data_IF_217161601109
#
_entry.id   IF_217161601109
#
_cell.length_a   1.000
_cell.length_b   1.000
_cell.length_c   1.000
_cell.angle_alpha   90.00
_cell.angle_beta   90.00
_cell.angle_gamma   90.00
#
_symmetry.space_group_name_H-M   'P 1'
#
loop_
_entity.id
_entity.type
_entity.pdbx_description
1 polymer ?
#
# COMPACT_ATOMS: atom_id res chain seq x y z
N UNK A 1 -12.57 1.12 -12.89
CA UNK A 1 -12.38 1.93 -11.61
C UNK A 1 -12.88 1.15 -10.45
N UNK A 2 -12.31 0.42 -9.31
CA UNK A 2 -13.09 -0.07 -8.64
C UNK A 2 -13.10 0.73 -7.79
N UNK A 3 -14.62 0.11 -6.65
CA UNK A 3 -15.29 1.48 -5.60
C UNK A 3 -14.04 1.23 -4.53
N UNK A 4 -13.28 2.72 -3.71
CA UNK A 4 -12.84 2.33 -2.42
C UNK A 4 -13.42 1.56 -1.77
N UNK A 5 -14.18 1.16 -1.17
CA UNK A 5 -15.10 0.09 -0.15
C UNK A 5 -14.36 -1.14 -0.63
N UNK A 6 -14.76 -1.69 -1.92
CA UNK A 6 -13.65 -2.89 -2.48
C UNK A 6 -11.99 -3.24 -2.47
N UNK A 7 -11.57 -1.50 -2.69
CA UNK A 7 -10.27 -1.82 -2.11
C UNK A 7 -9.71 -1.55 -0.64
N UNK A 8 -10.62 -1.58 0.13
CA UNK A 8 -9.93 -1.53 1.36
C UNK A 8 -10.45 -2.97 1.92
N UNK A 9 -11.27 -3.86 1.39
CA UNK A 9 -11.56 -4.78 1.64
C UNK A 9 -10.82 -5.74 1.12
N UNK A 10 -10.21 -5.36 0.16
CA UNK A 10 -8.95 -6.52 -0.35
C UNK A 10 -7.48 -6.54 -0.31
N UNK A 11 -7.65 -5.19 0.26
CA UNK A 11 -5.99 -4.72 1.34
C UNK A 11 -6.68 -5.55 2.70
N UNK A 12 -7.72 -5.68 3.04
CA UNK A 12 -7.40 -6.23 4.48
C UNK A 12 -7.59 -7.84 4.21
N UNK A 13 -8.11 -8.27 3.34
CA UNK A 13 -7.97 -9.90 2.95
C UNK A 13 -6.15 -9.77 2.94
N UNK A 14 -5.59 -9.20 2.27
CA UNK A 14 -4.29 -9.06 1.63
C UNK A 14 -3.24 -9.25 3.13
N UNK A 15 -3.95 -8.41 4.05
CA UNK A 15 -2.80 -8.37 5.64
C UNK A 15 -3.10 -10.03 6.13
N UNK A 16 -4.76 -10.14 6.28
CA UNK A 16 -4.62 -11.45 6.79
C UNK A 16 -4.50 -12.90 6.18
N UNK A 17 -4.29 -12.30 4.71
CA UNK A 17 -3.60 -13.47 4.30
C UNK A 17 -1.85 -13.51 4.62
N UNK A 18 -1.52 -12.61 5.19
CA UNK A 18 -0.12 -12.56 5.90
C UNK A 18 0.81 -11.91 4.69
N UNK A 19 0.50 -11.68 3.10
CA UNK A 19 1.09 -10.44 1.78
C UNK A 19 2.11 -9.84 1.97
N UNK A 20 2.46 -9.63 1.59
CA UNK A 20 3.88 -8.56 1.71
C UNK A 20 3.37 -6.94 1.40
N UNK A 21 3.89 -6.32 2.27
CA UNK A 21 3.21 -4.67 1.97
C UNK A 21 3.42 -4.07 -0.03
N UNK A 22 4.22 -4.29 -0.57
CA UNK A 22 4.88 -4.21 -1.47
C UNK A 22 4.03 -4.51 -2.33
N UNK A 23 3.47 -5.93 -2.24
CA UNK A 23 2.39 -7.16 -2.89
C UNK A 23 1.14 -5.93 -2.91
N UNK A 24 0.50 -5.94 -1.51
CA UNK A 24 -0.40 -5.31 -1.71
C UNK A 24 -0.92 -4.07 -1.98
N UNK A 25 0.44 -3.51 -1.80
CA UNK A 25 0.65 -1.83 -2.86
C UNK A 25 0.53 -1.81 -3.77
N UNK A 26 1.08 -3.17 -4.86
CA UNK A 26 1.24 -3.11 -6.43
C UNK A 26 -0.43 -3.47 -6.85
N UNK A 27 -1.06 -4.34 -6.18
CA UNK A 27 -2.40 -4.74 -6.06
C UNK A 27 -3.33 -3.46 -6.26
N UNK A 28 -3.12 -2.71 -5.19
CA UNK A 28 -4.19 -1.55 -5.29
C UNK A 28 -3.64 -0.64 -6.39
N UNK A 29 -2.54 -0.57 -6.42
CA UNK A 29 -1.78 0.70 -8.26
C UNK A 29 -2.65 -0.40 -8.92
N UNK A 30 -3.16 -1.51 -9.56
CA UNK A 30 -3.55 -2.52 -10.70
C UNK A 30 -5.26 -2.13 -10.71
N UNK A 31 -5.85 -1.98 -9.45
CA UNK A 31 -6.89 -1.98 -9.15
C UNK A 31 -7.36 -0.47 -9.67
N UNK A 32 -6.26 0.77 -9.31
CA UNK A 32 -6.41 2.32 -9.45
C UNK A 32 -6.43 2.08 -11.33
N UNK A 33 -5.30 1.31 -11.86
CA UNK A 33 -5.01 2.28 -13.13
C UNK A 33 -4.55 3.12 -13.37
N UNK A 34 -4.46 3.94 -14.75
CA UNK A 34 -4.38 4.90 -14.93
C UNK A 34 -3.98 6.07 -13.83
N UNK A 35 -5.06 6.20 -13.78
CA UNK A 35 -5.51 7.16 -12.07
C UNK A 35 -4.61 7.32 -11.06
N UNK A 36 -3.72 6.51 -10.97
CA UNK A 36 -3.30 5.69 -9.48
C UNK A 36 -2.20 7.31 -9.35
N UNK A 37 -2.71 7.36 -7.86
CA UNK A 37 -2.06 8.34 -7.18
C UNK A 37 -1.18 8.17 -5.84
N UNK A 38 -0.35 8.37 -5.52
CA UNK A 38 0.68 7.99 -4.05
C UNK A 38 -0.22 8.34 -2.95
N UNK A 39 -0.65 9.41 -3.08
CA UNK A 39 -1.47 9.99 -2.38
C UNK A 39 -2.96 9.24 -2.04
N UNK A 40 -3.66 8.59 -2.86
CA UNK A 40 -4.52 7.96 -2.75
C UNK A 40 -4.12 6.32 -2.29
N UNK A 41 -3.00 5.64 -2.83
CA UNK A 41 -2.31 4.60 -2.11
C UNK A 41 -2.50 4.66 -0.56
N UNK A 42 -1.68 5.87 0.38
CA UNK A 42 -1.75 6.15 1.17
C UNK A 42 -2.75 5.97 2.09
N UNK A 43 -3.97 6.69 1.62
CA UNK A 43 -5.38 6.72 2.18
C UNK A 43 -6.19 5.36 2.21
N UNK A 44 -5.65 4.43 1.01
CA UNK A 44 -6.16 3.24 1.00
C UNK A 44 -5.80 2.38 2.11
N UNK A 45 -4.35 2.16 2.60
CA UNK A 45 -3.52 1.83 3.71
C UNK A 45 -3.91 2.09 5.16
N UNK A 46 -4.15 3.71 4.99
CA UNK A 46 -4.88 4.03 6.36
C UNK A 46 -5.95 3.92 6.46
N UNK A 47 -6.98 3.34 5.54
CA UNK A 47 -8.26 3.09 5.93
C UNK A 47 -9.13 1.58 6.02
N UNK A 48 -7.90 0.95 5.41
CA UNK A 48 -7.69 -0.56 5.83
C UNK A 48 -7.16 -1.16 7.66
N UNK A 49 -5.80 -0.31 7.69
CA UNK A 49 -5.34 -0.80 8.97
C UNK A 49 -4.61 0.17 9.74
N UNK A 50 -5.11 1.52 9.30
CA UNK A 50 -4.69 2.76 10.10
C UNK A 50 -3.19 2.78 10.37
N UNK A 51 -2.91 2.53 9.62
CA UNK A 51 -0.92 2.36 9.33
C UNK A 51 -0.76 4.15 9.87
N UNK A 52 0.19 5.09 10.61
CA UNK A 52 0.66 5.90 10.74
C UNK A 52 1.35 6.77 9.71
N UNK A 53 0.72 8.33 9.48
CA UNK A 53 0.76 8.85 8.40
C UNK A 53 2.13 8.88 8.14
N UNK A 54 3.42 9.32 8.96
CA UNK A 54 4.71 9.01 9.37
C UNK A 54 5.44 7.83 8.67
N UNK A 55 4.60 6.51 8.51
CA UNK A 55 4.93 5.65 8.03
C UNK A 55 4.67 5.42 6.39
N UNK A 56 3.33 6.05 6.19
CA UNK A 56 2.91 6.17 4.92
C UNK A 56 3.57 6.78 4.10
N UNK A 57 4.24 7.84 4.24
CA UNK A 57 5.52 8.98 3.86
C UNK A 57 6.28 8.07 3.40
N UNK A 58 6.71 6.97 3.76
CA UNK A 58 8.41 6.25 3.20
C UNK A 58 7.51 5.47 2.04
N UNK A 59 6.38 5.15 1.94
CA UNK A 59 5.75 5.08 0.64
C UNK A 59 6.30 5.67 -0.69
N UNK A 60 6.47 7.16 -0.52
CA UNK A 60 6.35 8.04 -1.42
C UNK A 60 7.89 7.83 -1.93
N UNK A 61 9.15 7.47 -0.71
CA UNK A 61 10.20 6.80 -1.23
C UNK A 61 10.19 5.29 -2.45
N UNK A 62 9.07 5.18 -2.31
CA UNK A 62 9.36 3.79 -2.69
C UNK A 62 9.73 3.30 -4.11
N UNK A 63 10.71 2.07 -4.70
CA UNK A 63 10.69 2.16 -6.07
C UNK A 63 10.16 1.90 -6.83
N UNK A 64 8.96 0.80 -6.46
CA UNK A 64 7.83 0.28 -6.94
C UNK A 64 6.86 1.06 -7.42
N UNK A 65 6.59 2.45 -7.54
CA UNK A 65 6.25 3.72 -7.69
C UNK A 65 6.53 3.79 -9.30
N UNK A 66 7.73 3.51 -9.56
CA UNK A 66 8.48 4.20 -10.73
C UNK A 66 8.85 5.18 -10.70
N UNK A 67 9.02 5.60 -9.71
CA UNK A 67 9.58 7.16 -9.89
C UNK A 67 11.63 7.67 -9.19
N UNK A 68 12.05 6.04 -9.19
CA UNK A 68 13.06 6.43 -8.86
C UNK A 68 13.59 6.37 -7.87
N UNK A 69 12.79 6.82 -6.20
CA UNK A 69 12.54 6.25 -4.83
C UNK A 69 13.82 5.28 -4.96
N UNK A 70 14.65 5.72 -3.46
CA UNK A 70 15.35 4.44 -2.84
C UNK A 70 15.44 3.26 -1.93
N UNK A 71 13.83 3.16 -1.55
CA UNK A 71 13.02 2.38 -0.96
C UNK A 71 12.53 0.97 -1.61
N UNK A 72 13.42 0.06 -1.66
CA UNK A 72 13.23 -1.36 -1.82
C UNK A 72 11.90 -1.90 -1.35
N UNK A 73 11.55 -3.24 -2.38
CA UNK A 73 10.55 -4.45 -1.87
C UNK A 73 10.20 -4.43 -0.21
N UNK A 74 11.34 -5.06 0.01
CA UNK A 74 11.77 -5.62 1.58
C UNK A 74 11.77 -4.65 1.85
N UNK A 75 12.32 -3.10 1.92
CA UNK A 75 12.49 -2.21 3.25
C UNK A 75 10.94 -1.97 3.35
N UNK A 76 10.49 -1.82 2.36
CA UNK A 76 8.63 -0.99 2.84
C UNK A 76 7.96 -2.28 3.56
N UNK A 77 8.14 -3.34 3.15
CA UNK A 77 7.80 -4.59 3.87
C UNK A 77 8.08 -4.86 5.09
N UNK A 78 9.27 -4.58 5.83
CA UNK A 78 9.94 -4.24 7.19
C UNK A 78 9.28 -3.30 7.45
N UNK A 79 8.59 -1.69 7.31
CA UNK A 79 8.32 -0.94 7.53
C UNK A 79 6.78 -1.04 7.80
N UNK A 80 6.27 -1.27 6.54
CA UNK A 80 4.51 -1.53 6.32
C UNK A 80 3.97 -2.64 7.01
N UNK A 81 4.63 -3.79 6.71
CA UNK A 81 4.04 -5.18 6.67
C UNK A 81 3.58 -5.41 8.50
N UNK A 82 4.71 -5.11 9.14
CA UNK A 82 4.51 -5.28 10.64
C UNK A 82 2.79 -4.63 11.49
N UNK A 83 2.49 -3.26 10.36
CA UNK A 83 1.39 -2.93 10.37
C UNK A 83 0.18 -3.17 9.79
N UNK A 84 0.22 -3.94 8.87
CA UNK A 84 -1.22 -4.58 7.92
C UNK A 84 -1.91 -5.68 8.69
N UNK A 85 -2.03 -6.04 9.84
CA UNK A 85 -1.83 -7.31 10.48
C UNK A 85 -2.91 -6.73 11.56
N UNK A 86 -4.09 -6.39 11.89
CA UNK A 86 -4.92 -6.34 12.87
C UNK A 86 -6.42 -6.80 12.86
#
# INVERSE_FOLDING_TARGET
MTDRTAIVAGLRRLGEEGRPASEAARWVMREMGDDFKVFQLMVHFFSAYHVPVERLREMERWEGLGTGGPLTDAELDAIIGPLMVR
#
